data_IF_202212771442
#
_entry.id   IF_202212771442
#
_cell.length_a   1.000
_cell.length_b   1.000
_cell.length_c   1.000
_cell.angle_alpha   90.00
_cell.angle_beta   90.00
_cell.angle_gamma   90.00
#
_symmetry.space_group_name_H-M   'P 1'
#
loop_
_entity.id
_entity.type
_entity.pdbx_description
1 polymer ?
#
# COMPACT_ATOMS: atom_id res chain seq x y z
N UNK A 1 -4.15 -0.86 48.93
CA UNK A 1 -4.18 -2.32 47.61
C UNK A 1 -4.05 -0.93 46.74
N UNK A 2 -2.91 -1.31 46.15
CA UNK A 2 -2.24 -0.58 44.96
C UNK A 2 -3.14 -1.25 43.77
N UNK A 3 -4.67 -1.02 43.21
CA UNK A 3 -4.80 -1.38 42.03
C UNK A 3 -3.61 -0.91 40.66
N UNK A 4 -3.52 -2.25 40.44
CA UNK A 4 -2.90 -2.48 39.16
C UNK A 4 -3.32 -2.58 37.93
N UNK A 5 -3.80 -1.28 37.50
CA UNK A 5 -4.02 -0.92 35.97
C UNK A 5 -3.41 -1.67 35.07
N UNK A 6 -3.71 -2.86 34.48
CA UNK A 6 -3.54 -3.62 33.23
C UNK A 6 -3.56 -2.30 32.19
N UNK A 7 -2.89 -2.01 31.72
CA UNK A 7 -2.72 -1.38 30.45
C UNK A 7 -2.73 -2.19 29.18
N UNK A 8 -4.18 -2.96 29.48
CA UNK A 8 -4.15 -3.62 27.79
C UNK A 8 -3.77 -2.56 26.87
N UNK A 9 -3.30 -2.38 25.86
CA UNK A 9 -3.53 -1.56 25.25
C UNK A 9 -3.73 -2.79 23.97
N UNK A 10 -5.17 -3.07 23.65
CA UNK A 10 -5.93 -3.86 23.06
C UNK A 10 -5.56 -2.90 21.54
N UNK A 11 -4.53 -3.72 20.70
CA UNK A 11 -4.34 -2.82 19.63
C UNK A 11 -5.65 -2.94 18.60
N UNK A 12 -6.47 -1.85 18.85
CA UNK A 12 -7.60 -1.83 18.19
C UNK A 12 -7.38 -2.12 16.53
N UNK A 13 -8.13 -3.03 15.94
CA UNK A 13 -8.37 -3.28 15.04
C UNK A 13 -7.81 -2.07 13.45
N UNK A 14 -6.67 -2.33 13.09
CA UNK A 14 -7.07 -0.89 12.28
C UNK A 14 -7.65 -0.95 11.59
N UNK A 15 -8.59 -0.02 10.41
CA UNK A 15 -9.44 0.45 9.66
C UNK A 15 -9.21 -0.50 8.23
N UNK A 16 -9.52 -0.97 7.32
CA UNK A 16 -9.46 -1.04 5.67
C UNK A 16 -8.29 0.18 5.26
N UNK A 17 -8.75 1.27 5.58
CA UNK A 17 -7.62 1.91 5.00
C UNK A 17 -6.37 2.06 5.82
N UNK A 18 -6.27 2.29 6.95
CA UNK A 18 -4.68 2.00 7.80
C UNK A 18 -4.14 0.39 7.31
N UNK A 19 -4.55 -0.53 7.13
CA UNK A 19 -4.12 -1.36 6.44
C UNK A 19 -4.00 -1.64 5.36
N UNK A 20 -4.53 -0.95 4.25
CA UNK A 20 -3.80 -0.46 3.37
C UNK A 20 -2.43 0.49 2.92
N UNK A 21 -2.71 1.25 3.51
CA UNK A 21 -1.03 2.12 4.16
C UNK A 21 0.29 1.35 4.88
N UNK A 22 0.20 0.36 5.48
CA UNK A 22 0.52 -0.22 6.19
C UNK A 22 1.03 -0.92 5.13
N UNK A 23 0.38 -1.96 4.19
CA UNK A 23 0.81 -2.97 3.52
C UNK A 23 1.87 -2.25 2.52
N UNK A 24 1.30 -0.61 1.80
CA UNK A 24 2.19 0.05 1.03
C UNK A 24 3.92 0.24 1.56
N UNK A 25 3.56 0.57 2.73
CA UNK A 25 4.98 0.73 3.65
C UNK A 25 6.17 -0.56 3.31
N UNK A 26 5.67 -1.44 2.99
CA UNK A 26 6.33 -2.48 3.30
C UNK A 26 6.35 -3.08 1.70
N UNK A 27 5.63 -2.87 0.55
CA UNK A 27 5.77 -3.65 -0.76
C UNK A 27 5.80 -2.65 -1.90
N UNK A 28 5.15 -1.12 -1.53
CA UNK A 28 5.29 -0.21 -2.99
C UNK A 28 6.83 0.01 -3.33
N UNK A 29 7.03 -0.58 -4.73
CA UNK A 29 7.98 0.36 -5.13
C UNK A 29 8.76 1.46 -5.50
N UNK A 30 9.58 2.30 -5.30
CA UNK A 30 9.74 3.15 -5.60
C UNK A 30 9.97 3.94 -6.82
N UNK A 31 9.62 3.29 -8.26
CA UNK A 31 8.71 3.77 -9.17
C UNK A 31 7.33 3.58 -9.14
N UNK A 32 6.43 4.02 -8.19
CA UNK A 32 5.17 3.63 -7.71
C UNK A 32 4.27 4.45 -8.31
N UNK A 33 4.65 5.81 -8.65
CA UNK A 33 3.69 6.70 -8.91
C UNK A 33 3.54 6.55 -10.36
N UNK A 34 4.68 6.15 -11.23
CA UNK A 34 4.70 5.87 -12.76
C UNK A 34 3.48 4.64 -13.08
N UNK A 35 4.17 3.89 -12.15
CA UNK A 35 3.37 2.28 -12.15
C UNK A 35 1.95 2.81 -11.73
N UNK A 36 1.53 3.42 -10.88
CA UNK A 36 0.15 3.82 -10.68
C UNK A 36 -0.60 4.28 -11.99
N UNK A 37 -0.10 5.46 -12.29
CA UNK A 37 -0.04 6.27 -13.60
C UNK A 37 -1.02 5.43 -14.64
N UNK A 38 -0.01 4.22 -15.12
CA UNK A 38 0.06 3.41 -15.99
C UNK A 38 -1.14 2.26 -15.94
N UNK A 39 -1.70 1.94 -14.10
CA UNK A 39 -2.74 0.86 -13.75
C UNK A 39 -3.83 1.54 -14.29
N UNK A 40 -3.56 3.20 -13.78
CA UNK A 40 -5.11 3.74 -13.74
C UNK A 40 -5.69 4.01 -15.30
N UNK A 41 -4.73 4.32 -15.75
CA UNK A 41 -4.92 4.21 -17.59
C UNK A 41 -4.82 2.72 -18.12
N UNK A 42 -4.69 1.76 -17.69
CA UNK A 42 -5.32 0.27 -18.23
C UNK A 42 -6.55 0.09 -17.70
N UNK A 43 -7.17 0.64 -16.69
CA UNK A 43 -8.50 0.94 -16.08
C UNK A 43 -9.44 1.79 -16.50
N UNK A 44 -9.19 2.20 -17.90
CA UNK A 44 -10.18 3.27 -18.31
C UNK A 44 -10.16 4.87 -17.41
N UNK A 45 -9.86 4.74 -16.18
CA UNK A 45 -9.33 6.24 -15.66
C UNK A 45 -8.57 7.77 -16.54
N UNK A 46 -8.99 8.59 -16.46
CA UNK A 46 -8.05 9.64 -17.09
C UNK A 46 -7.17 9.85 -16.16
N UNK A 47 -5.61 10.02 -16.77
CA UNK A 47 -4.47 10.11 -15.85
C UNK A 47 -4.25 10.94 -14.72
N UNK A 48 -4.25 9.96 -13.83
CA UNK A 48 -3.75 11.32 -12.62
C UNK A 48 -2.94 12.06 -12.30
N UNK A 49 -3.03 13.46 -11.74
CA UNK A 49 -1.74 13.78 -11.48
C UNK A 49 -0.92 13.22 -10.56
N UNK A 50 0.20 13.32 -10.99
CA UNK A 50 1.69 12.74 -9.89
C UNK A 50 1.39 13.21 -8.81
N UNK A 51 1.04 14.21 -8.49
CA UNK A 51 1.03 14.80 -7.17
C UNK A 51 -0.13 14.05 -6.59
N UNK A 52 -0.79 14.07 -6.95
CA UNK A 52 -2.47 13.73 -6.39
C UNK A 52 -1.87 12.13 -5.72
N UNK A 53 -1.16 11.07 -6.57
CA UNK A 53 -1.03 10.23 -5.65
C UNK A 53 -0.10 9.95 -4.92
N UNK A 54 1.33 10.92 -4.83
CA UNK A 54 1.85 11.26 -3.89
C UNK A 54 1.06 11.74 -2.69
N UNK A 55 0.28 12.53 -2.44
CA UNK A 55 -0.89 13.13 -1.46
C UNK A 55 -1.82 11.98 -0.97
N UNK A 56 -1.83 10.95 -2.04
CA UNK A 56 -2.71 10.06 -1.50
C UNK A 56 -1.76 8.98 -0.77
N UNK A 57 -0.71 8.37 -1.08
CA UNK A 57 0.50 7.90 -0.09
C UNK A 57 0.76 8.25 0.72
N UNK A 58 0.64 9.67 0.70
CA UNK A 58 1.29 10.47 2.17
C UNK A 58 0.21 11.05 3.05
N UNK A 59 -1.14 9.85 2.91
CA UNK A 59 -2.36 10.10 3.41
C UNK A 59 -2.99 11.86 3.80
N UNK A 60 -2.63 12.53 2.64
CA UNK A 60 -3.11 13.95 2.72
C UNK A 60 -4.37 13.81 2.03
N UNK A 61 -4.84 13.22 1.17
CA UNK A 61 -5.80 13.40 0.49
C UNK A 61 -6.43 11.74 0.67
N UNK A 62 -7.86 11.48 0.90
CA UNK A 62 -8.65 10.42 0.59
C UNK A 62 -9.05 10.03 -0.61
N UNK A 63 -8.52 9.03 -1.76
CA UNK A 63 -9.28 8.72 -2.58
C UNK A 63 -8.89 7.43 -3.03
N UNK A 64 -9.79 6.40 -2.83
CA UNK A 64 -10.20 5.24 -2.36
C UNK A 64 -9.99 4.51 -3.98
N UNK A 65 -10.00 5.35 -5.00
CA UNK A 65 -9.93 4.53 -6.56
C UNK A 65 -7.73 4.60 -6.67
N UNK A 66 -7.53 5.85 -6.00
CA UNK A 66 -5.92 5.72 -5.93
C UNK A 66 -5.22 4.59 -4.91
N UNK A 67 -5.91 4.82 -4.11
CA UNK A 67 -5.60 4.15 -2.99
C UNK A 67 -5.78 2.78 -3.30
N UNK A 68 -6.62 1.99 -4.38
CA UNK A 68 -6.39 0.52 -4.41
C UNK A 68 -5.75 -0.01 -5.47
N UNK A 69 -5.64 1.40 -6.32
CA UNK A 69 -4.37 1.43 -7.72
C UNK A 69 -2.71 1.43 -7.01
N UNK A 70 -2.73 1.65 -5.88
CA UNK A 70 -1.49 1.36 -5.13
C UNK A 70 -1.26 0.56 -5.02
N UNK A 71 -2.41 0.11 -3.88
CA UNK A 71 -2.36 -1.39 -3.23
C UNK A 71 -1.96 -2.31 -4.25
N UNK A 72 -2.78 -2.45 -5.65
CA UNK A 72 -2.44 -3.50 -6.69
C UNK A 72 -1.19 -3.71 -6.85
N UNK A 73 -0.18 -2.09 -7.29
CA UNK A 73 0.55 -1.82 -7.42
C UNK A 73 1.81 -2.88 -6.35
N UNK A 74 1.53 -2.47 -5.28
CA UNK A 74 2.35 -3.10 -4.37
C UNK A 74 2.56 -4.69 -4.51
N UNK A 75 1.26 -5.58 -4.70
CA UNK A 75 0.57 -6.42 -4.44
C UNK A 75 1.58 -7.12 -5.70
N UNK A 76 1.65 -6.22 -7.38
CA UNK A 76 2.44 -7.07 -8.17
C UNK A 76 3.76 -6.86 -8.04
N UNK A 77 4.54 -6.06 -7.21
CA UNK A 77 5.41 -5.78 -6.97
C UNK A 77 6.06 -7.18 -5.92
N UNK A 78 4.90 -7.23 -4.30
CA UNK A 78 5.85 -8.24 -4.13
C UNK A 78 5.54 -9.84 -4.60
N UNK A 79 4.43 -9.84 -5.35
CA UNK A 79 4.79 -11.25 -6.44
C UNK A 79 5.84 -11.16 -7.08
N UNK A 80 6.37 -9.82 -7.94
CA UNK A 80 7.35 -10.56 -8.00
C UNK A 80 9.05 -10.37 -7.96
N UNK A 81 9.01 -10.04 -6.84
CA UNK A 81 10.27 -10.30 -5.77
C UNK A 81 9.97 -11.74 -5.12
N UNK A 82 8.88 -12.22 -4.74
CA UNK A 82 8.19 -13.61 -4.55
C UNK A 82 8.93 -14.58 -5.90
N UNK A 83 8.50 -14.20 -6.73
CA UNK A 83 9.01 -15.22 -8.24
C UNK A 83 10.29 -15.24 -8.50
N UNK A 84 11.18 -14.07 -8.25
CA UNK A 84 12.56 -13.77 -8.20
C UNK A 84 12.96 -14.55 -7.23
N UNK A 85 12.59 -14.55 -5.87
CA UNK A 85 13.24 -15.40 -4.65
C UNK A 85 13.05 -17.01 -4.89
N UNK A 86 12.16 -17.45 -5.27
CA UNK A 86 11.78 -18.88 -6.07
C UNK A 86 13.06 -19.37 -6.55
N UNK A 87 13.12 -18.67 -8.02
CA UNK A 87 14.41 -19.03 -8.72
C UNK A 87 15.52 -18.87 -8.71
N UNK A 88 15.88 -18.12 -7.42
CA UNK A 88 17.38 -18.05 -6.91
C UNK A 88 17.55 -18.98 -5.61
N UNK A 89 16.23 -19.23 -5.07
CA UNK A 89 16.62 -20.49 -3.76
C UNK A 89 16.67 -21.76 -4.74
N UNK A 90 16.12 -22.10 -5.74
CA UNK A 90 16.23 -23.34 -6.36
C UNK A 90 17.22 -23.54 -7.73
N UNK A 91 18.31 -22.33 -7.20
CA UNK A 91 19.93 -22.26 -8.31
C UNK A 91 20.96 -22.84 -6.76
#
# INVERSE_FOLDING_TARGET
MAKLVKNNKQEQPLSHNEKAYSYLEQHLPYTYVDLTVEWLIKKGHKSPNKALIRNVRNKTILRNDILLALVEVATENKNSIERIKSLVSES
#
